data_IF_948192714422
#
_entry.id   IF_948192714422
#
_cell.length_a   1.000
_cell.length_b   1.000
_cell.length_c   1.000
_cell.angle_alpha   90.00
_cell.angle_beta   90.00
_cell.angle_gamma   90.00
#
_symmetry.space_group_name_H-M   'P 1'
#
loop_
_entity.id
_entity.type
_entity.pdbx_description
1 polymer ?
#
# COMPACT_ATOMS: atom_id res chain seq x y z
N UNK A 1 5.13 -9.76 -1.59
CA UNK A 1 4.22 -11.11 -1.88
C UNK A 1 4.89 -11.79 -1.99
N UNK A 2 5.92 -12.65 -0.89
CA UNK A 2 6.32 -13.78 -0.84
C UNK A 2 5.34 -15.13 -0.91
N UNK A 3 4.61 -15.21 -0.32
CA UNK A 3 3.32 -16.32 -0.71
C UNK A 3 3.14 -16.81 -2.31
N UNK A 4 2.58 -15.51 -3.12
CA UNK A 4 2.57 -15.49 -4.62
C UNK A 4 3.72 -16.41 -4.94
N UNK A 5 5.16 -15.70 -4.69
CA UNK A 5 5.97 -16.43 -5.46
C UNK A 5 6.16 -17.95 -4.97
N UNK A 6 5.81 -18.25 -4.22
CA UNK A 6 6.12 -19.60 -3.07
C UNK A 6 4.55 -20.65 -4.00
N UNK A 7 3.97 -20.06 -4.09
CA UNK A 7 2.42 -20.66 -5.33
C UNK A 7 2.99 -20.91 -6.28
N UNK A 8 3.66 -19.77 -7.10
CA UNK A 8 3.67 -19.80 -8.34
C UNK A 8 4.53 -20.86 -8.89
N UNK A 9 5.97 -21.04 -7.76
CA UNK A 9 6.96 -21.83 -7.70
C UNK A 9 6.55 -23.15 -7.87
N UNK A 10 5.45 -23.60 -6.93
CA UNK A 10 5.12 -24.95 -6.47
C UNK A 10 3.80 -25.51 -8.00
N UNK A 11 3.37 -24.18 -8.91
CA UNK A 11 2.44 -24.26 -10.22
C UNK A 11 3.83 -24.68 -10.71
N UNK A 12 4.56 -24.23 -11.33
CA UNK A 12 5.55 -24.65 -12.60
C UNK A 12 6.34 -25.52 -12.37
N UNK A 13 6.39 -26.32 -10.89
CA UNK A 13 6.88 -27.65 -10.84
C UNK A 13 5.84 -29.21 -11.02
N UNK A 14 4.83 -28.86 -10.80
CA UNK A 14 3.90 -29.77 -10.71
C UNK A 14 3.12 -30.08 -12.49
N UNK A 15 2.95 -28.83 -12.95
CA UNK A 15 2.30 -28.42 -14.10
C UNK A 15 3.46 -29.19 -15.41
N UNK A 16 3.05 -30.45 -16.47
CA UNK A 16 4.10 -30.88 -17.35
C UNK A 16 4.01 -30.04 -18.68
N UNK A 17 4.12 -28.48 -18.30
CA UNK A 17 3.99 -27.85 -19.35
C UNK A 17 4.98 -27.09 -18.57
N UNK A 18 5.59 -26.86 -18.02
CA UNK A 18 7.04 -26.21 -17.37
C UNK A 18 6.50 -24.89 -17.18
N UNK A 19 7.72 -23.85 -17.42
CA UNK A 19 7.33 -22.45 -17.39
C UNK A 19 6.54 -21.75 -17.85
N UNK A 20 5.62 -22.47 -18.76
CA UNK A 20 4.71 -21.68 -20.19
C UNK A 20 3.78 -22.49 -19.96
N UNK A 21 3.39 -22.09 -18.86
CA UNK A 21 1.78 -23.00 -18.19
C UNK A 21 0.36 -21.77 -19.19
N UNK A 22 0.45 -20.75 -19.41
CA UNK A 22 -0.59 -19.98 -20.07
C UNK A 22 -0.84 -20.49 -21.31
N UNK A 23 -0.03 -21.11 -21.95
CA UNK A 23 -0.41 -21.46 -23.23
C UNK A 23 -0.07 -22.63 -23.41
N UNK A 24 -0.24 -23.92 -22.69
CA UNK A 24 -0.34 -25.15 -22.94
C UNK A 24 -1.71 -25.74 -22.96
N UNK A 25 -1.66 -26.37 -24.09
CA UNK A 25 -2.85 -26.94 -24.43
C UNK A 25 -3.08 -28.52 -25.00
N UNK A 26 -4.06 -28.97 -24.79
CA UNK A 26 -3.38 -30.76 -24.76
C UNK A 26 -3.90 -30.85 -26.22
N UNK A 27 -3.89 -32.04 -26.79
CA UNK A 27 -3.63 -32.31 -28.59
C UNK A 27 -5.87 -32.40 -28.86
N UNK A 28 -6.01 -32.06 -27.77
CA UNK A 28 -8.14 -31.87 -27.70
C UNK A 28 -7.76 -30.28 -27.77
N UNK A 29 -7.21 -29.15 -27.52
CA UNK A 29 -7.69 -28.20 -27.18
C UNK A 29 -7.70 -27.21 -25.50
N UNK A 30 -7.23 -28.59 -24.72
CA UNK A 30 -8.19 -28.34 -23.28
C UNK A 30 -6.67 -27.64 -22.59
N UNK A 31 -6.90 -26.49 -21.74
CA UNK A 31 -5.75 -26.37 -21.28
C UNK A 31 -5.65 -27.12 -19.84
N UNK A 32 -3.89 -27.69 -20.01
CA UNK A 32 -3.41 -28.61 -18.85
C UNK A 32 -3.28 -27.59 -17.93
N UNK A 33 -3.98 -27.85 -16.69
CA UNK A 33 -3.92 -26.98 -15.26
C UNK A 33 -3.33 -28.24 -14.42
N UNK A 34 -2.43 -27.65 -13.53
CA UNK A 34 -1.92 -28.17 -12.19
C UNK A 34 -2.84 -28.18 -11.70
N UNK A 35 -3.01 -29.92 -10.86
CA UNK A 35 -3.87 -30.39 -9.96
C UNK A 35 -3.99 -29.46 -8.51
N UNK A 36 -3.28 -28.27 -8.46
CA UNK A 36 -3.15 -28.08 -7.02
C UNK A 36 -4.70 -27.50 -6.61
N UNK A 37 -4.59 -27.19 -5.46
CA UNK A 37 -6.12 -26.80 -4.85
C UNK A 37 -6.10 -25.13 -4.81
N UNK A 38 -6.97 -24.26 -5.47
CA UNK A 38 -7.53 -22.66 -5.48
C UNK A 38 -7.21 -22.17 -3.86
N UNK A 39 -7.56 -22.86 -3.11
CA UNK A 39 -7.47 -22.35 -1.89
C UNK A 39 -6.42 -21.79 -1.34
N UNK A 40 -4.75 -22.54 -1.84
CA UNK A 40 -3.50 -22.30 -1.56
C UNK A 40 -3.41 -20.08 -1.51
N UNK A 41 -3.89 -20.20 -2.70
CA UNK A 41 -3.97 -18.94 -2.93
C UNK A 41 -4.45 -17.82 -1.94
N UNK A 42 -5.39 -18.19 -1.27
CA UNK A 42 -6.61 -17.38 -0.44
C UNK A 42 -5.44 -16.65 0.62
N UNK A 43 -4.56 -17.67 1.48
CA UNK A 43 -3.66 -16.98 1.97
C UNK A 43 -3.02 -15.49 1.98
N UNK A 44 -2.12 -14.92 0.61
CA UNK A 44 -1.73 -14.17 0.18
C UNK A 44 -2.96 -12.69 0.17
N UNK A 45 -4.68 -12.99 -0.17
CA UNK A 45 -5.39 -12.11 -0.05
C UNK A 45 -5.73 -11.92 1.54
N UNK A 46 -6.20 -12.69 2.34
CA UNK A 46 -6.18 -12.71 3.86
C UNK A 46 -5.23 -11.77 4.39
N UNK A 47 -3.97 -12.20 4.16
CA UNK A 47 -2.76 -11.13 4.61
C UNK A 47 -2.72 -9.83 4.16
N UNK A 48 -3.26 -9.35 2.94
CA UNK A 48 -3.23 -7.85 2.42
C UNK A 48 -4.52 -7.29 2.99
N UNK A 49 -5.94 -7.97 2.83
CA UNK A 49 -6.95 -7.40 3.38
C UNK A 49 -6.67 -7.08 4.86
N UNK A 50 -6.24 -7.78 5.16
CA UNK A 50 -5.47 -7.56 6.71
C UNK A 50 -4.57 -6.41 6.85
N UNK A 51 -3.50 -6.37 6.53
CA UNK A 51 -3.18 -4.80 6.31
C UNK A 51 -3.43 -3.49 6.05
N UNK A 52 -4.20 -3.78 4.97
CA UNK A 52 -4.73 -2.48 4.20
C UNK A 52 -6.13 -2.03 5.27
N UNK A 53 -6.64 -3.03 5.91
CA UNK A 53 -7.50 -2.62 7.13
C UNK A 53 -7.04 -1.44 8.21
N UNK A 54 -5.82 -2.19 8.04
CA UNK A 54 -4.79 -1.49 9.86
C UNK A 54 -4.87 0.19 9.40
N UNK A 55 -3.96 -0.28 7.88
CA UNK A 55 -3.13 0.66 7.66
C UNK A 55 -4.43 2.46 6.88
N UNK A 56 -5.54 1.85 6.88
CA UNK A 56 -6.37 2.67 6.36
C UNK A 56 -7.50 3.37 8.01
N UNK A 57 -7.67 2.30 8.81
CA UNK A 57 -7.71 3.28 9.97
C UNK A 57 -6.78 3.44 10.82
N UNK A 58 -5.58 3.61 11.18
CA UNK A 58 -4.65 4.09 12.10
C UNK A 58 -4.28 5.52 11.13
N UNK A 59 -4.48 5.34 9.33
CA UNK A 59 -4.18 6.58 8.93
C UNK A 59 -4.94 7.38 8.84
N UNK A 60 -6.17 7.27 8.94
CA UNK A 60 -7.43 8.26 8.92
C UNK A 60 -7.58 8.63 10.64
N UNK A 61 -7.45 7.41 11.81
CA UNK A 61 -7.23 8.47 13.02
C UNK A 61 -6.14 9.42 13.26
N UNK A 62 -5.08 9.03 13.07
CA UNK A 62 -3.43 9.93 12.73
C UNK A 62 -3.74 11.50 12.26
N UNK A 63 -4.62 10.95 10.86
CA UNK A 63 -4.73 12.64 10.09
C UNK A 63 -5.97 13.60 11.11
N UNK A 64 -6.91 12.59 11.31
CA UNK A 64 -8.45 13.54 11.97
C UNK A 64 -7.51 14.20 13.57
N UNK A 65 -6.62 13.46 14.22
CA UNK A 65 -5.84 13.73 15.55
C UNK A 65 -4.88 15.23 15.35
N UNK A 66 -4.16 15.21 14.35
CA UNK A 66 -2.61 15.92 13.82
C UNK A 66 -3.18 17.19 13.05
N UNK A 67 -4.20 16.87 11.75
CA UNK A 67 -4.73 18.31 11.08
C UNK A 67 -5.37 19.03 11.90
N UNK A 68 -5.29 20.55 11.44
CA UNK A 68 -5.80 21.59 12.05
C UNK A 68 -7.21 21.29 11.15
N UNK A 69 -8.44 22.25 11.37
CA UNK A 69 -10.02 21.80 10.86
C UNK A 69 -9.95 22.33 9.17
N UNK A 70 -8.94 23.00 8.84
CA UNK A 70 -9.53 23.29 7.65
C UNK A 70 -8.68 22.95 6.51
N UNK A 71 -7.67 21.84 7.04
CA UNK A 71 -7.44 21.04 5.92
C UNK A 71 -7.09 19.57 5.98
N UNK A 72 -8.15 18.99 6.56
CA UNK A 72 -8.79 17.56 6.43
C UNK A 72 -9.12 17.33 5.47
N UNK A 73 -9.78 18.27 4.26
CA UNK A 73 -10.25 17.66 2.90
C UNK A 73 -8.87 17.39 2.24
N UNK A 74 -7.80 17.81 2.12
CA UNK A 74 -6.78 18.28 0.95
C UNK A 74 -5.70 17.28 1.94
N UNK A 75 -5.90 16.64 2.88
CA UNK A 75 -5.11 15.40 3.84
C UNK A 75 -6.06 14.35 3.07
N UNK A 76 -7.30 13.89 3.35
CA UNK A 76 -7.59 13.00 2.48
C UNK A 76 -7.65 12.80 1.22
N UNK A 77 -7.67 14.05 0.28
CA UNK A 77 -7.43 14.06 -1.12
C UNK A 77 -6.42 13.73 -1.33
N UNK A 78 -5.34 13.78 -0.90
CA UNK A 78 -3.90 13.27 -0.88
C UNK A 78 -4.15 11.58 -1.04
N UNK A 79 -4.48 11.12 -0.02
CA UNK A 79 -4.85 9.71 0.58
C UNK A 79 -5.28 9.36 -0.49
N UNK A 80 -6.39 9.27 -1.46
CA UNK A 80 -6.94 9.18 -2.74
C UNK A 80 -6.51 9.32 -3.97
N UNK A 81 -5.50 10.10 -3.87
CA UNK A 81 -4.30 10.16 -5.23
C UNK A 81 -3.64 9.20 -5.20
N UNK A 82 -2.91 9.09 -4.05
CA UNK A 82 -2.02 7.84 -4.06
C UNK A 82 -2.64 6.83 -4.17
N UNK A 83 -3.72 6.09 -3.45
CA UNK A 83 -4.43 5.13 -4.11
C UNK A 83 -4.50 5.11 -5.44
N UNK A 84 -5.05 5.99 -6.44
CA UNK A 84 -5.31 6.37 -7.82
C UNK A 84 -3.71 5.59 -8.61
N UNK A 85 -2.98 6.16 -7.91
CA UNK A 85 -1.65 6.46 -8.83
C UNK A 85 -0.95 5.12 -8.60
N UNK A 86 -1.04 4.19 -7.26
CA UNK A 86 -1.10 2.70 -7.06
C UNK A 86 -1.70 1.78 -8.27
N UNK A 87 -2.99 2.05 -8.28
CA UNK A 87 -3.73 1.26 -9.13
C UNK A 87 -3.51 1.81 -10.94
N UNK A 88 -2.85 2.86 -11.15
CA UNK A 88 -2.23 3.02 -12.19
C UNK A 88 -1.05 2.75 -12.62
N UNK A 89 -0.27 2.34 -11.94
CA UNK A 89 1.24 1.31 -11.47
C UNK A 89 0.95 0.23 -11.68
N UNK A 90 -0.25 -0.34 -11.08
CA UNK A 90 -1.00 -1.99 -11.04
C UNK A 90 -0.96 -2.37 -12.86
N UNK A 91 -1.72 -1.72 -13.41
CA UNK A 91 -2.01 -1.63 -14.79
C UNK A 91 -1.00 -1.40 -15.88
N UNK A 92 -0.20 -0.70 -15.06
CA UNK A 92 1.61 -0.58 -15.74
C UNK A 92 1.96 -2.30 -15.97
N UNK A 93 2.09 -2.88 -14.47
CA UNK A 93 2.88 -3.89 -14.62
C UNK A 93 1.94 -5.22 -14.99
N UNK A 94 0.69 -5.21 -15.39
CA UNK A 94 0.30 -6.22 -16.17
C UNK A 94 0.37 -6.26 -17.55
N UNK A 95 1.29 -5.15 -18.21
CA UNK A 95 1.29 -5.70 -19.61
C UNK A 95 3.22 -6.70 -19.44
N UNK A 96 3.94 -6.67 -18.24
CA UNK A 96 4.95 -7.02 -17.78
C UNK A 96 5.07 -8.37 -17.38
N UNK A 97 3.49 -8.84 -17.29
CA UNK A 97 3.49 -10.12 -16.61
C UNK A 97 3.39 -11.35 -17.47
N UNK A 98 3.97 -11.37 -18.80
CA UNK A 98 3.93 -12.41 -19.22
C UNK A 98 4.64 -13.40 -19.06
N UNK A 99 4.54 -14.76 -19.07
CA UNK A 99 5.33 -15.94 -19.30
C UNK A 99 6.54 -15.87 -20.15
N UNK A 100 8.08 -16.15 -19.79
CA UNK A 100 8.26 -16.85 -18.17
C UNK A 100 9.06 -15.52 -17.73
N UNK A 101 8.50 -14.23 -18.09
CA UNK A 101 9.35 -13.31 -17.22
C UNK A 101 8.40 -12.92 -16.18
N UNK A 102 7.86 -14.00 -15.17
CA UNK A 102 6.97 -13.01 -13.84
C UNK A 102 7.99 -13.43 -13.09
N UNK A 103 9.02 -14.70 -12.97
CA UNK A 103 9.60 -14.51 -11.92
C UNK A 103 10.91 -13.82 -11.91
N UNK A 104 11.25 -13.36 -12.93
CA UNK A 104 12.08 -12.18 -13.34
C UNK A 104 11.57 -10.59 -12.73
N UNK A 105 10.35 -10.35 -12.86
CA UNK A 105 9.92 -9.71 -12.47
C UNK A 105 9.49 -9.81 -10.95
N UNK A 106 8.70 -10.90 -10.15
CA UNK A 106 8.80 -11.22 -8.97
C UNK A 106 10.45 -10.69 -7.98
N UNK A 107 11.28 -11.28 -9.03
CA UNK A 107 13.01 -11.00 -8.61
C UNK A 107 13.69 -9.95 -8.54
N UNK A 108 13.43 -9.04 -9.52
CA UNK A 108 13.91 -7.77 -10.14
C UNK A 108 12.59 -6.76 -9.38
N UNK A 109 11.47 -7.39 -9.02
CA UNK A 109 10.96 -5.91 -7.70
C UNK A 109 11.38 -6.45 -6.31
N UNK A 110 12.26 -7.62 -6.15
CA UNK A 110 12.69 -7.87 -4.99
C UNK A 110 14.02 -6.83 -4.86
N UNK A 111 14.88 -6.49 -6.58
CA UNK A 111 15.93 -5.15 -6.45
C UNK A 111 15.03 -3.89 -6.88
N UNK A 112 13.82 -3.76 -6.84
CA UNK A 112 13.36 -2.80 -6.82
C UNK A 112 12.49 -2.26 -5.60
N UNK A 113 12.45 -2.83 -4.55
CA UNK A 113 11.96 -2.94 -3.30
C UNK A 113 13.02 -1.76 -3.06
N UNK A 114 13.85 -1.26 -3.22
CA UNK A 114 14.80 -0.20 -2.81
C UNK A 114 14.33 1.38 -2.98
N UNK A 115 13.31 1.70 -3.94
CA UNK A 115 12.59 2.45 -4.53
C UNK A 115 11.53 2.78 -3.86
N UNK A 116 10.52 1.64 -4.09
CA UNK A 116 9.12 1.63 -3.48
C UNK A 116 8.93 1.69 -2.05
N UNK A 117 10.00 1.44 -1.25
CA UNK A 117 9.83 1.82 0.36
C UNK A 117 9.90 2.97 0.57
N UNK A 118 10.65 4.09 -0.45
CA UNK A 118 10.54 5.77 -0.29
C UNK A 118 9.51 6.01 -0.35
N UNK A 119 8.65 5.53 -1.55
CA UNK A 119 7.73 6.23 -2.02
C UNK A 119 6.39 6.22 -0.39
N UNK A 120 6.36 5.42 0.51
CA UNK A 120 5.31 5.52 1.49
C UNK A 120 5.97 6.17 2.62
N UNK A 121 7.54 6.21 3.06
CA UNK A 121 7.92 7.18 3.52
C UNK A 121 8.24 8.27 3.44
N UNK A 122 8.73 8.75 2.16
CA UNK A 122 8.72 10.20 1.30
C UNK A 122 7.17 10.55 1.91
N UNK A 123 6.13 9.85 1.43
CA UNK A 123 4.39 10.46 1.37
C UNK A 123 4.30 10.38 2.96
N UNK A 124 4.59 9.78 3.89
CA UNK A 124 4.60 10.35 5.38
C UNK A 124 5.28 11.09 5.69
N UNK A 125 6.52 11.59 5.60
CA UNK A 125 7.26 12.85 5.13
C UNK A 125 6.83 13.77 5.16
N UNK A 126 6.45 13.60 3.79
CA UNK A 126 5.65 14.90 3.45
C UNK A 126 4.36 15.23 4.22
N UNK A 127 3.48 14.31 3.92
CA UNK A 127 1.90 14.74 4.79
C UNK A 127 2.16 14.98 6.28
N UNK A 128 3.74 14.70 7.09
CA UNK A 128 4.10 15.19 8.29
C UNK A 128 4.68 16.67 8.05
N UNK A 129 5.31 16.51 7.11
CA UNK A 129 5.85 17.79 6.56
C UNK A 129 4.83 19.08 6.33
N UNK A 130 3.82 18.98 5.41
CA UNK A 130 2.50 19.14 5.39
C UNK A 130 1.69 19.79 6.52
N UNK A 131 1.45 18.55 7.09
CA UNK A 131 0.74 19.45 9.14
C UNK A 131 1.20 20.19 9.56
N UNK A 132 2.77 20.05 9.60
CA UNK A 132 3.94 21.10 10.37
C UNK A 132 3.92 22.47 9.88
N UNK A 133 3.83 22.41 8.55
CA UNK A 133 3.97 23.60 8.27
C UNK A 133 2.54 24.16 7.90
N UNK A 134 1.44 24.12 7.75
CA UNK A 134 0.14 23.87 8.20
C UNK A 134 -0.12 24.49 9.54
N UNK A 135 0.44 23.71 11.01
CA UNK A 135 0.10 24.24 12.41
C UNK A 135 1.04 25.28 12.50
N UNK A 136 2.48 25.70 11.64
CA UNK A 136 3.43 26.77 11.93
C UNK A 136 2.50 28.36 11.28
N UNK A 137 2.06 27.52 9.96
CA UNK A 137 1.24 28.64 9.46
C UNK A 137 0.06 29.60 9.89
N UNK A 138 -0.81 28.21 11.15
CA UNK A 138 -1.86 28.86 11.65
C UNK A 138 -1.53 29.43 13.51
N UNK A 139 -0.26 28.89 13.56
CA UNK A 139 0.29 29.82 14.59
C UNK A 139 0.49 31.23 14.30
N UNK A 140 -0.45 32.70 14.78
CA UNK A 140 -0.21 33.98 14.49
C UNK A 140 1.37 33.93 14.66
N UNK A 141 2.17 34.76 14.49
CA UNK A 141 3.26 35.33 14.73
C UNK A 141 2.66 36.00 16.40
N UNK A 142 3.01 35.02 17.54
CA UNK A 142 2.52 36.00 18.82
C UNK A 142 3.82 36.77 19.26
N UNK A 143 3.69 37.52 18.68
CA UNK A 143 4.19 38.80 19.29
C UNK A 143 5.00 38.86 20.62
N UNK A 144 6.59 39.37 20.54
CA UNK A 144 7.36 39.38 21.35
C UNK A 144 7.10 40.27 22.93
N UNK A 145 6.07 39.38 23.41
CA UNK A 145 5.48 41.05 24.79
C UNK A 145 4.86 40.32 26.00
N UNK A 146 4.75 40.18 27.11
CA UNK A 146 4.37 40.03 28.49
C UNK A 146 3.35 38.57 28.72
N UNK A 147 3.34 38.09 29.41
CA UNK A 147 2.11 37.59 30.46
C UNK A 147 1.94 36.27 30.03
N UNK A 148 2.55 34.94 30.69
CA UNK A 148 1.83 33.92 31.26
C UNK A 148 0.71 33.33 31.05
N UNK A 149 1.23 32.02 31.25
CA UNK A 149 0.43 30.67 31.50
C UNK A 149 -1.08 30.38 30.35
N UNK A 150 -1.12 29.67 29.51
CA UNK A 150 -2.38 28.92 29.88
C UNK A 150 -1.71 27.35 29.86
N UNK A 151 -2.03 26.41 30.38
CA UNK A 151 -1.11 25.20 30.60
C UNK A 151 -3.16 24.85 29.88
N UNK A 152 -2.85 23.65 28.56
CA UNK A 152 -4.31 22.88 28.47
C UNK A 152 -4.67 21.61 29.70
N UNK A 153 -5.85 22.11 30.36
CA UNK A 153 -6.37 21.31 31.48
C UNK A 153 -7.29 19.84 30.31
N UNK A 154 -6.63 18.68 30.81
CA UNK A 154 -7.29 17.95 30.32
C UNK A 154 -8.80 17.28 30.21
N UNK A 155 -9.38 16.01 29.61
CA UNK A 155 -10.49 15.93 29.69
C UNK A 155 -11.51 16.03 30.33
N UNK A 156 -12.70 16.46 30.79
CA UNK A 156 -13.39 16.74 31.84
C UNK A 156 -14.69 14.83 31.52
N UNK A 157 -14.51 13.72 31.52
CA UNK A 157 -15.65 13.61 32.29
C UNK A 157 -16.61 13.48 32.47
N UNK A 158 -18.28 12.96 31.76
CA UNK A 158 -19.72 12.71 32.65
C UNK A 158 -20.13 14.05 32.43
N UNK A 159 -21.46 14.15 32.05
CA UNK A 159 -22.30 13.11 31.81
C UNK A 159 -23.32 13.42 30.13
#
# INVERSE_FOLDING_TARGET
>A
MIWATVVQHYIYKTNVCGDRVATCVDGDGNALVSSLNIWIQTGSYVLLAFSEIMASITGLEYTFTKAPKSMRSLVMALFLFMSAIASALGEAFVTLSTDPLLVLVLIGARGSVEGIELLPIFWWLCITGLIYRARVRSTPQFSFFGSSQKIIPGPDVHL
#
